data_IF_099293177159
#
_entry.id   IF_099293177159
#
_cell.length_a   1.000
_cell.length_b   1.000
_cell.length_c   1.000
_cell.angle_alpha   90.00
_cell.angle_beta   90.00
_cell.angle_gamma   90.00
#
_symmetry.space_group_name_H-M   'P 1'
#
loop_
_entity.id
_entity.type
_entity.pdbx_description
1 polymer ?
#
# COMPACT_ATOMS: atom_id res chain seq x y z
N UNK A 1 12.67 -21.66 -7.98
CA UNK A 1 12.53 -20.02 -7.50
C UNK A 1 11.17 -19.50 -8.91
N UNK A 2 11.43 -20.22 -10.08
CA UNK A 2 10.15 -19.43 -11.18
C UNK A 2 9.20 -20.24 -10.93
N UNK A 3 8.48 -21.11 -10.01
CA UNK A 3 7.10 -21.73 -10.00
C UNK A 3 7.01 -21.18 -8.90
N UNK A 4 6.66 -20.04 -7.99
CA UNK A 4 6.31 -19.30 -7.22
C UNK A 4 4.73 -18.92 -7.94
N UNK A 5 3.37 -19.08 -7.37
CA UNK A 5 2.28 -19.19 -7.88
C UNK A 5 1.90 -17.27 -8.04
N UNK A 6 2.47 -16.71 -7.21
CA UNK A 6 2.42 -15.20 -8.25
C UNK A 6 3.53 -15.02 -9.66
N UNK A 7 4.65 -15.28 -9.68
CA UNK A 7 4.99 -15.60 -10.65
C UNK A 7 4.69 -16.17 -11.64
N UNK A 8 3.94 -17.32 -11.87
CA UNK A 8 3.21 -17.77 -13.01
C UNK A 8 2.27 -17.10 -13.70
N UNK A 9 1.38 -16.22 -12.60
CA UNK A 9 0.44 -15.49 -12.71
C UNK A 9 0.66 -14.54 -13.42
N UNK A 10 2.05 -13.67 -13.08
CA UNK A 10 2.16 -12.41 -13.92
C UNK A 10 2.89 -12.90 -15.07
N UNK A 11 3.28 -14.01 -15.32
CA UNK A 11 3.86 -14.27 -16.74
C UNK A 11 2.58 -14.24 -17.64
N UNK A 12 1.54 -15.46 -16.84
CA UNK A 12 0.42 -15.70 -17.67
C UNK A 12 -0.12 -13.96 -18.08
N UNK A 13 -0.40 -13.31 -17.17
CA UNK A 13 -0.45 -12.08 -17.69
C UNK A 13 -0.21 -11.24 -18.90
N UNK A 14 1.40 -11.22 -19.19
CA UNK A 14 2.43 -11.34 -20.09
C UNK A 14 2.18 -12.25 -21.77
N UNK A 15 1.77 -13.67 -21.17
CA UNK A 15 1.37 -14.46 -22.43
C UNK A 15 0.03 -14.47 -23.15
N UNK A 16 -1.09 -13.55 -22.39
CA UNK A 16 -2.34 -13.57 -22.34
C UNK A 16 -2.23 -12.27 -23.25
N UNK A 17 -1.31 -11.13 -23.15
CA UNK A 17 -1.57 -10.48 -24.64
C UNK A 17 -1.56 -10.44 -26.10
N UNK A 18 -0.85 -11.44 -26.54
CA UNK A 18 -0.87 -11.50 -27.92
C UNK A 18 -2.42 -12.60 -27.77
N UNK A 19 -2.38 -13.13 -27.08
CA UNK A 19 -3.31 -14.38 -27.13
C UNK A 19 -4.73 -13.48 -27.74
N UNK A 20 -4.89 -12.03 -26.78
CA UNK A 20 -6.03 -11.30 -26.61
C UNK A 20 -5.86 -10.18 -28.59
N UNK A 21 -4.92 -10.00 -28.78
CA UNK A 21 -4.13 -9.31 -29.80
C UNK A 21 -4.96 -10.03 -31.22
N UNK A 22 -4.17 -11.29 -31.12
CA UNK A 22 -4.66 -12.46 -32.34
C UNK A 22 -6.17 -12.70 -31.79
N UNK A 23 -6.76 -12.34 -30.71
CA UNK A 23 -8.39 -12.91 -31.04
C UNK A 23 -9.29 -12.21 -31.86
N UNK A 24 -8.54 -10.59 -31.34
CA UNK A 24 -9.43 -9.45 -31.96
C UNK A 24 -8.86 -9.01 -33.58
N UNK A 25 -7.79 -10.22 -33.71
CA UNK A 25 -7.32 -9.64 -35.02
C UNK A 25 -8.41 -10.71 -36.45
N UNK A 26 -8.96 -11.47 -35.71
CA UNK A 26 -9.94 -12.83 -35.69
C UNK A 26 -10.65 -11.69 -36.63
N UNK A 27 -11.18 -10.49 -36.08
CA UNK A 27 -12.45 -10.03 -36.06
C UNK A 27 -13.62 -11.17 -36.46
N UNK A 28 -13.79 -11.94 -35.47
CA UNK A 28 -14.96 -12.67 -35.03
C UNK A 28 -15.48 -12.32 -33.86
N UNK A 29 -17.11 -12.38 -33.92
CA UNK A 29 -17.52 -11.75 -32.23
C UNK A 29 -17.59 -12.76 -31.29
N UNK A 30 -17.43 -13.91 -31.61
CA UNK A 30 -16.98 -15.09 -30.60
C UNK A 30 -15.00 -14.93 -29.99
N UNK A 31 -14.44 -14.59 -31.22
CA UNK A 31 -13.23 -14.29 -30.63
C UNK A 31 -13.10 -12.97 -29.88
N UNK A 32 -13.56 -11.85 -30.17
CA UNK A 32 -14.00 -10.80 -29.78
C UNK A 32 -14.51 -10.61 -27.71
N UNK A 33 -14.91 -11.74 -27.90
CA UNK A 33 -15.75 -11.77 -26.51
C UNK A 33 -14.52 -12.73 -25.49
N UNK A 34 -13.79 -13.82 -26.33
CA UNK A 34 -13.03 -14.33 -25.44
C UNK A 34 -11.51 -13.44 -25.31
N UNK A 35 -11.52 -12.34 -26.53
CA UNK A 35 -10.34 -11.22 -26.13
C UNK A 35 -10.66 -10.32 -24.61
N UNK A 36 -12.46 -9.90 -24.18
CA UNK A 36 -12.37 -9.52 -23.61
C UNK A 36 -12.76 -9.67 -22.37
N UNK A 37 -13.18 -11.47 -22.06
CA UNK A 37 -13.22 -12.07 -21.12
C UNK A 37 -11.79 -12.40 -20.23
N UNK A 38 -10.75 -12.62 -21.47
CA UNK A 38 -9.38 -12.48 -20.85
C UNK A 38 -8.76 -11.87 -20.24
N UNK A 39 -8.72 -10.38 -20.74
CA UNK A 39 -8.41 -9.04 -20.42
C UNK A 39 -9.23 -9.08 -18.90
N UNK A 40 -10.58 -9.25 -18.99
CA UNK A 40 -11.20 -9.46 -17.38
C UNK A 40 -10.68 -10.21 -16.40
N UNK A 41 -10.83 -11.05 -16.84
CA UNK A 41 -9.80 -12.45 -16.31
C UNK A 41 -8.46 -12.09 -15.83
N UNK A 42 -7.67 -11.30 -16.55
CA UNK A 42 -6.23 -10.84 -16.28
C UNK A 42 -5.86 -9.73 -15.08
N UNK A 43 -7.10 -8.91 -15.44
CA UNK A 43 -7.01 -7.53 -14.71
C UNK A 43 -7.65 -8.28 -13.09
N UNK A 44 -8.63 -9.03 -12.85
CA UNK A 44 -9.08 -9.88 -11.68
C UNK A 44 -7.70 -10.37 -11.35
N UNK A 45 -7.35 -11.00 -11.41
CA UNK A 45 -6.33 -11.87 -11.17
C UNK A 45 -5.31 -11.43 -10.51
N UNK A 46 -4.87 -9.85 -11.33
CA UNK A 46 -3.94 -9.22 -11.24
C UNK A 46 -4.08 -8.34 -9.38
N UNK A 47 -5.32 -8.20 -9.23
CA UNK A 47 -6.18 -7.69 -7.99
C UNK A 47 -5.78 -8.99 -7.11
N UNK A 48 -6.43 -9.94 -7.60
CA UNK A 48 -6.11 -10.87 -6.10
C UNK A 48 -4.76 -11.23 -6.05
N UNK A 49 -4.03 -11.31 -6.85
CA UNK A 49 -2.23 -11.25 -6.71
C UNK A 49 -1.63 -10.58 -5.68
N UNK A 50 -2.00 -9.24 -5.90
CA UNK A 50 -1.43 -8.27 -4.65
C UNK A 50 -2.34 -8.43 -3.66
N UNK A 51 -3.42 -9.19 -3.20
CA UNK A 51 -3.80 -9.35 -2.13
C UNK A 51 -3.65 -10.17 -1.65
N UNK A 52 -3.22 -11.54 -2.10
CA UNK A 52 -2.70 -13.03 -1.54
C UNK A 52 -0.89 -12.68 -1.44
N UNK A 53 -0.49 -12.05 -2.44
CA UNK A 53 0.95 -11.68 -2.26
C UNK A 53 1.31 -10.64 -0.67
N UNK A 54 0.25 -9.84 -0.45
CA UNK A 54 1.27 -9.30 0.69
C UNK A 54 0.79 -9.78 1.96
N UNK A 55 -0.23 -10.97 1.77
CA UNK A 55 -1.00 -12.06 3.21
C UNK A 55 0.27 -13.10 3.22
N UNK A 56 0.64 -13.71 1.59
CA UNK A 56 1.55 -14.67 2.78
C UNK A 56 3.31 -14.41 2.30
N UNK A 57 3.75 -13.51 2.40
CA UNK A 57 5.28 -13.24 2.70
C UNK A 57 5.99 -13.62 1.77
N UNK A 58 5.37 -14.00 0.30
CA UNK A 58 6.31 -15.07 -0.96
C UNK A 58 6.59 -14.05 -1.41
N UNK A 59 7.11 -13.00 -1.95
CA UNK A 59 7.80 -11.97 -2.88
C UNK A 59 9.13 -12.28 -3.29
N UNK A 60 8.98 -12.89 -4.52
CA UNK A 60 10.17 -13.23 -5.19
C UNK A 60 11.01 -11.82 -6.07
N UNK A 61 12.11 -11.82 -5.90
CA UNK A 61 12.75 -10.67 -6.49
C UNK A 61 12.26 -10.67 -7.86
N UNK A 62 12.56 -11.78 -8.77
CA UNK A 62 11.66 -11.69 -10.19
C UNK A 62 10.03 -11.29 -10.42
N UNK A 63 9.46 -11.82 -9.37
CA UNK A 63 7.56 -11.10 -9.14
C UNK A 63 8.00 -9.67 -8.93
N UNK A 64 8.34 -9.28 -8.01
CA UNK A 64 8.71 -7.72 -7.76
C UNK A 64 9.54 -6.68 -9.41
N UNK A 65 10.06 -7.39 -9.80
CA UNK A 65 10.35 -6.34 -10.96
C UNK A 65 8.91 -6.89 -12.41
N UNK A 66 8.94 -8.32 -12.61
CA UNK A 66 7.72 -8.19 -13.47
C UNK A 66 6.37 -8.05 -13.30
N UNK A 67 6.09 -7.95 -12.32
CA UNK A 67 4.98 -7.30 -11.83
C UNK A 67 4.22 -6.13 -12.60
N UNK A 68 5.62 -4.43 -11.85
CA UNK A 68 4.83 -3.63 -12.55
C UNK A 68 4.76 -3.36 -13.98
N UNK A 69 6.07 -4.05 -14.46
CA UNK A 69 5.96 -4.30 -16.64
C UNK A 69 4.96 -4.83 -16.88
N UNK A 70 4.28 -5.79 -16.24
CA UNK A 70 3.29 -6.79 -16.73
C UNK A 70 1.69 -6.05 -16.55
N UNK A 71 1.79 -5.11 -15.80
CA UNK A 71 0.16 -4.06 -15.15
C UNK A 71 0.47 -3.43 -16.35
N UNK A 72 1.55 -2.67 -16.30
CA UNK A 72 1.42 -1.80 -17.54
C UNK A 72 1.36 -2.11 -18.95
N UNK A 73 2.11 -3.58 -19.77
CA UNK A 73 2.09 -3.80 -20.54
C UNK A 73 0.66 -4.03 -21.12
N UNK A 74 -0.34 -4.80 -20.07
CA UNK A 74 -1.54 -5.10 -20.30
C UNK A 74 -2.33 -4.06 -20.60
N UNK A 75 -2.33 -2.85 -20.03
CA UNK A 75 -3.26 -1.57 -20.21
C UNK A 75 -3.08 -1.31 -21.36
N UNK A 76 -1.28 -1.26 -21.61
CA UNK A 76 -0.57 -0.23 -23.05
C UNK A 76 -1.35 -1.33 -23.94
N UNK A 77 -1.37 -2.68 -24.02
CA UNK A 77 -1.27 -3.21 -25.50
C UNK A 77 -3.16 -3.41 -25.58
N UNK A 78 -3.72 -3.43 -24.56
CA UNK A 78 -5.62 -3.22 -25.00
C UNK A 78 -5.59 -2.08 -25.44
N UNK A 79 -4.99 -0.61 -25.09
CA UNK A 79 -5.70 0.53 -25.34
C UNK A 79 -4.95 0.52 -26.58
N UNK A 80 -3.61 0.20 -27.37
CA UNK A 80 -3.24 0.04 -28.93
C UNK A 80 -4.41 -0.95 -29.52
N UNK A 81 -4.76 -1.86 -29.10
CA UNK A 81 -5.46 -2.89 -29.71
C UNK A 81 -6.70 -2.24 -29.95
N UNK A 82 -7.39 -1.29 -29.00
CA UNK A 82 -8.61 -0.67 -28.84
C UNK A 82 -8.78 0.58 -30.35
N UNK A 83 -7.61 0.79 -30.21
CA UNK A 83 -6.97 1.94 -31.47
C UNK A 83 -7.15 1.31 -32.33
N UNK A 84 -6.03 0.45 -32.89
CA UNK A 84 -5.74 -0.04 -34.34
C UNK A 84 -7.01 -1.04 -34.53
N UNK A 85 -7.77 -1.45 -34.13
CA UNK A 85 -9.15 -1.66 -34.62
C UNK A 85 -10.57 -1.09 -34.53
N UNK A 86 -10.35 0.16 -34.37
CA UNK A 86 -10.81 1.22 -34.30
C UNK A 86 -12.11 0.67 -33.54
N UNK A 87 -12.02 0.06 -32.38
CA UNK A 87 -13.40 -0.02 -31.34
C UNK A 87 -13.48 1.36 -30.23
N UNK A 88 -12.51 2.29 -30.67
CA UNK A 88 -12.86 3.69 -29.65
C UNK A 88 -13.39 4.79 -31.22
N UNK A 89 -13.99 5.82 -30.56
CA UNK A 89 -14.09 7.05 -31.72
C UNK A 89 -13.05 7.66 -31.64
N UNK A 90 -12.71 8.12 -32.89
CA UNK A 90 -11.39 8.88 -33.43
C UNK A 90 -10.95 10.09 -31.97
N UNK A 91 -12.04 10.87 -31.29
CA UNK A 91 -11.80 11.93 -30.02
C UNK A 91 -11.37 11.05 -29.12
N UNK A 92 -11.63 9.78 -28.79
CA UNK A 92 -11.27 9.27 -27.88
C UNK A 92 -9.85 8.86 -27.92
N UNK A 93 -9.44 8.87 -28.84
CA UNK A 93 -7.68 8.77 -28.92
C UNK A 93 -6.81 9.96 -27.63
N UNK A 94 -7.68 10.84 -27.47
CA UNK A 94 -7.02 11.90 -26.55
C UNK A 94 -6.77 11.13 -25.36
N UNK A 95 -8.28 10.45 -24.74
CA UNK A 95 -7.47 10.11 -23.21
C UNK A 95 -6.83 8.93 -23.16
N UNK A 96 -6.83 8.00 -24.31
CA UNK A 96 -5.76 6.87 -24.55
C UNK A 96 -4.74 7.27 -24.43
N UNK A 97 -4.18 8.38 -25.31
CA UNK A 97 -2.90 8.81 -24.93
C UNK A 97 -2.42 9.28 -23.61
N UNK A 98 -3.40 10.23 -23.26
CA UNK A 98 -3.24 10.32 -21.79
C UNK A 98 -2.43 9.22 -21.10
N UNK A 99 -3.27 8.40 -21.00
CA UNK A 99 -3.31 7.45 -20.44
C UNK A 99 -1.78 7.01 -20.47
N UNK A 100 -1.67 6.44 -21.80
CA UNK A 100 -0.62 6.24 -22.50
C UNK A 100 0.69 6.48 -21.44
N UNK A 101 0.71 7.68 -21.51
CA UNK A 101 1.85 8.64 -21.54
C UNK A 101 2.31 8.48 -20.26
N UNK A 102 0.78 8.74 -19.41
CA UNK A 102 0.84 8.87 -17.71
C UNK A 102 1.60 7.84 -17.48
N UNK A 103 1.24 6.41 -17.81
CA UNK A 103 1.53 5.34 -17.28
C UNK A 103 3.04 4.84 -17.21
N UNK A 104 3.69 5.50 -18.43
CA UNK A 104 4.96 5.60 -18.75
C UNK A 104 5.81 6.18 -17.68
N UNK A 105 5.24 7.77 -17.95
CA UNK A 105 5.86 8.95 -17.09
C UNK A 105 5.89 9.03 -15.57
N UNK A 106 4.76 8.36 -15.09
CA UNK A 106 4.96 8.11 -13.94
C UNK A 106 5.20 6.87 -13.08
N UNK A 107 6.03 5.92 -14.20
CA UNK A 107 6.17 4.68 -13.45
C UNK A 107 7.92 5.30 -13.47
N UNK A 108 8.23 5.77 -14.55
CA UNK A 108 9.80 6.04 -14.43
C UNK A 108 9.86 7.12 -13.24
N UNK A 109 9.25 7.71 -12.73
CA UNK A 109 9.46 8.79 -12.03
C UNK A 109 9.05 8.08 -10.73
N UNK A 110 8.34 7.51 -10.74
CA UNK A 110 8.14 6.53 -8.97
C UNK A 110 9.45 5.15 -8.89
N UNK A 111 10.04 5.14 -10.09
CA UNK A 111 10.92 3.98 -10.05
C UNK A 111 12.43 5.18 -9.86
N UNK A 112 12.78 5.99 -10.49
CA UNK A 112 13.38 7.58 -10.28
C UNK A 112 13.53 7.78 -8.58
N UNK A 113 12.56 8.20 -7.87
CA UNK A 113 12.15 8.48 -6.75
C UNK A 113 12.95 7.24 -5.82
N UNK A 114 12.10 6.01 -5.97
CA UNK A 114 12.37 4.92 -5.14
C UNK A 114 13.61 4.44 -4.84
N UNK A 115 14.84 5.27 -5.48
CA UNK A 115 16.63 5.10 -6.07
C UNK A 115 17.47 5.68 -4.91
N UNK A 116 15.83 7.24 -4.70
CA UNK A 116 16.16 8.16 -3.34
C UNK A 116 16.07 7.80 -1.90
N UNK A 117 15.22 6.68 -2.12
CA UNK A 117 14.59 6.44 -1.01
C UNK A 117 13.42 7.13 -0.05
N UNK A 118 12.86 7.74 -1.84
CA UNK A 118 11.58 8.30 -1.35
C UNK A 118 10.42 8.00 -2.15
N UNK A 119 10.15 7.77 -0.96
CA UNK A 119 8.15 7.12 -1.09
C UNK A 119 7.04 7.79 -1.12
N UNK A 120 6.36 7.65 -2.78
CA UNK A 120 5.58 7.96 -3.05
C UNK A 120 3.58 7.19 -2.61
N UNK A 121 3.63 7.54 -1.75
CA UNK A 121 2.24 7.26 -1.07
C UNK A 121 0.95 7.41 -2.26
N UNK A 122 0.64 6.02 -2.77
CA UNK A 122 -0.90 6.11 -3.49
C UNK A 122 -1.60 6.81 -3.21
N UNK A 123 -1.96 7.81 -3.88
CA UNK A 123 -3.59 8.58 -3.33
C UNK A 123 -4.91 7.62 -3.72
N UNK A 124 -5.99 7.94 -3.02
CA UNK A 124 -7.34 7.18 -3.71
C UNK A 124 -8.10 7.46 -4.79
N UNK A 125 -7.44 8.90 -5.40
CA UNK A 125 -7.43 9.10 -6.70
C UNK A 125 -7.31 8.10 -7.72
N UNK A 126 -6.06 7.51 -7.42
CA UNK A 126 -4.94 6.77 -8.25
C UNK A 126 -5.94 5.49 -8.36
N UNK A 127 -6.84 4.90 -6.88
CA UNK A 127 -7.27 3.69 -7.17
C UNK A 127 -8.57 3.96 -8.19
N UNK A 128 -9.37 4.96 -8.02
CA UNK A 128 -10.58 5.27 -8.91
C UNK A 128 -9.87 4.97 -10.37
N UNK A 129 -9.00 5.65 -10.63
CA UNK A 129 -9.10 5.97 -11.83
C UNK A 129 -8.10 4.72 -12.39
N UNK A 130 -7.81 3.19 -11.60
CA UNK A 130 -7.51 2.14 -12.14
C UNK A 130 -8.50 1.87 -12.83
N UNK A 131 -9.40 1.82 -11.20
CA UNK A 131 -10.63 0.92 -11.59
C UNK A 131 -11.51 1.57 -12.80
N UNK A 132 -11.64 2.80 -13.20
CA UNK A 132 -12.63 3.26 -13.93
C UNK A 132 -11.78 2.59 -14.93
N UNK A 133 -10.65 2.81 -15.26
CA UNK A 133 -9.40 2.33 -16.84
C UNK A 133 -9.94 0.90 -17.15
N UNK A 134 -9.53 0.00 -15.86
CA UNK A 134 -9.80 -1.43 -16.05
C UNK A 134 -11.30 -1.67 -16.95
N UNK A 135 -12.25 -0.69 -16.06
CA UNK A 135 -13.92 -1.07 -16.08
C UNK A 135 -13.78 -0.50 -18.03
N UNK A 136 -13.65 0.77 -18.20
CA UNK A 136 -13.58 1.30 -19.59
C UNK A 136 -13.03 0.19 -20.22
N UNK A 137 -12.12 -0.37 -20.51
CA UNK A 137 -11.21 -1.34 -21.34
C UNK A 137 -11.87 -2.70 -21.60
N UNK A 138 -12.42 -3.22 -20.18
CA UNK A 138 -13.62 -4.32 -20.70
C UNK A 138 -14.92 -4.30 -21.39
N UNK A 139 -15.46 -3.01 -20.76
CA UNK A 139 -16.73 -2.62 -22.02
C UNK A 139 -16.06 -2.54 -23.23
N UNK A 140 -15.34 -1.62 -23.89
CA UNK A 140 -15.02 -1.48 -25.04
C UNK A 140 -14.23 -2.87 -25.66
N UNK A 141 -13.54 -3.68 -25.06
CA UNK A 141 -13.27 -5.17 -25.59
C UNK A 141 -14.47 -6.46 -26.40
N UNK A 142 -16.16 -5.48 -24.83
CA UNK A 142 -17.00 -6.76 -24.97
C UNK A 142 -17.80 -6.02 -25.69
N UNK A 143 -17.82 -4.76 -26.44
CA UNK A 143 -18.95 -4.06 -27.05
C UNK A 143 -19.19 -4.78 -28.32
N UNK A 144 -18.17 -6.05 -29.18
CA UNK A 144 -19.02 -6.50 -30.28
C UNK A 144 -19.97 -7.68 -29.72
N UNK A 145 -20.90 -7.69 -28.25
CA UNK A 145 -21.59 -8.37 -27.95
C UNK A 145 -23.38 -8.08 -28.66
N UNK A 146 -24.12 -8.96 -29.29
CA UNK A 146 -25.14 -8.23 -30.70
C UNK A 146 -26.24 -7.92 -30.09
N UNK A 147 -26.63 -8.39 -28.44
CA UNK A 147 -27.11 -8.01 -27.87
C UNK A 147 -27.26 -6.48 -26.63
N UNK A 148 -26.14 -6.14 -26.17
CA UNK A 148 -25.35 -5.20 -25.33
C UNK A 148 -24.51 -3.94 -25.94
N UNK A 149 -23.95 -4.63 -27.63
CA UNK A 149 -22.97 -3.39 -27.62
C UNK A 149 -22.53 -1.88 -27.88
N UNK A 150 -24.09 -1.30 -28.55
CA UNK A 150 -24.02 -0.45 -28.69
C UNK A 150 -24.44 0.89 -27.72
N UNK A 151 -24.87 0.75 -26.62
CA UNK A 151 -24.49 1.21 -25.09
C UNK A 151 -23.52 0.73 -24.27
N UNK A 152 -23.03 -0.47 -24.34
CA UNK A 152 -21.49 -0.70 -23.52
C UNK A 152 -21.08 0.11 -24.49
N UNK A 153 -20.56 0.04 -25.66
CA UNK A 153 -19.53 1.40 -26.53
C UNK A 153 -19.36 2.13 -26.01
N UNK A 154 -20.38 2.93 -26.15
CA UNK A 154 -20.59 4.49 -25.50
C UNK A 154 -20.47 4.50 -23.55
N UNK A 155 -20.72 3.46 -23.04
CA UNK A 155 -20.56 3.62 -21.45
C UNK A 155 -18.95 3.57 -21.35
N UNK A 156 -18.26 2.50 -22.18
CA UNK A 156 -16.98 2.73 -22.29
C UNK A 156 -15.49 3.62 -22.68
N UNK A 157 -16.33 4.44 -23.57
CA UNK A 157 -15.70 5.49 -23.90
C UNK A 157 -16.14 6.38 -23.09
N UNK A 158 -17.16 6.83 -22.33
CA UNK A 158 -17.46 7.92 -21.43
C UNK A 158 -16.86 7.18 -20.14
N UNK A 159 -16.30 6.65 -19.59
CA UNK A 159 -15.35 5.86 -18.78
C UNK A 159 -14.22 6.07 -18.92
N UNK A 160 -13.95 5.67 -20.11
CA UNK A 160 -12.42 6.23 -20.65
C UNK A 160 -11.92 7.56 -20.46
N UNK A 161 -12.52 8.50 -20.80
CA UNK A 161 -12.63 9.50 -20.89
C UNK A 161 -12.83 10.20 -19.57
N UNK A 162 -13.55 9.92 -18.27
CA UNK A 162 -13.21 9.79 -16.68
C UNK A 162 -12.11 9.59 -16.59
N UNK A 163 -11.67 7.98 -16.90
CA UNK A 163 -10.26 7.94 -16.49
C UNK A 163 -9.02 8.43 -16.52
N UNK A 164 -9.21 9.18 -18.38
CA UNK A 164 -8.42 10.01 -19.12
C UNK A 164 -7.87 11.76 -18.00
N UNK A 165 -9.27 12.00 -17.63
CA UNK A 165 -8.69 13.08 -17.08
C UNK A 165 -8.44 12.70 -15.46
N UNK A 166 -8.95 11.63 -14.55
CA UNK A 166 -8.11 11.60 -13.31
C UNK A 166 -6.48 11.18 -13.50
N UNK A 167 -6.53 10.48 -14.59
CA UNK A 167 -5.35 10.07 -15.30
C UNK A 167 -4.33 11.59 -15.60
N UNK A 168 -4.36 12.53 -16.01
CA UNK A 168 -4.17 13.57 -16.11
C UNK A 168 -3.55 14.21 -14.63
N UNK A 169 -4.83 14.55 -14.10
CA UNK A 169 -4.93 15.22 -12.79
C UNK A 169 -4.09 14.53 -11.69
N UNK A 170 -3.80 13.37 -11.43
CA UNK A 170 -2.55 12.78 -10.45
C UNK A 170 -1.70 12.14 -11.23
N UNK A 171 -1.24 12.46 -12.62
CA UNK A 171 0.00 12.62 -13.33
C UNK A 171 0.53 13.47 -12.82
N UNK A 172 0.10 14.83 -12.96
CA UNK A 172 0.29 16.76 -12.41
C UNK A 172 0.90 16.45 -11.04
N UNK A 173 -0.02 15.92 -9.96
CA UNK A 173 0.03 15.64 -8.72
C UNK A 173 1.76 14.76 -8.27
N UNK A 174 2.40 13.90 -9.21
CA UNK A 174 3.32 13.21 -9.14
C UNK A 174 4.19 13.68 -10.02
N UNK A 175 3.89 14.43 -11.00
CA UNK A 175 5.17 15.21 -11.62
C UNK A 175 5.71 16.41 -10.53
N UNK A 176 4.32 17.11 -9.95
CA UNK A 176 4.91 18.35 -8.85
C UNK A 176 5.71 17.93 -8.07
N UNK A 177 5.25 16.69 -7.23
CA UNK A 177 6.19 16.19 -6.41
C UNK A 177 7.56 15.90 -6.72
N UNK A 178 7.85 15.20 -7.88
CA UNK A 178 9.00 15.05 -7.98
C UNK A 178 9.92 16.22 -8.59
N UNK A 179 9.35 17.16 -8.76
CA UNK A 179 10.19 18.50 -8.98
C UNK A 179 10.76 19.26 -7.82
N UNK A 180 9.75 19.25 -6.73
CA UNK A 180 9.61 19.64 -5.53
C UNK A 180 11.10 19.08 -5.13
N UNK A 181 10.92 17.66 -5.05
CA UNK A 181 12.12 16.75 -4.47
C UNK A 181 13.38 17.48 -5.54
N UNK A 182 13.58 17.30 -6.16
CA UNK A 182 14.65 17.58 -7.45
C UNK A 182 15.05 19.37 -6.94
N UNK A 183 14.24 20.05 -6.83
CA UNK A 183 14.45 21.36 -6.19
C UNK A 183 14.97 21.19 -5.01
N UNK A 184 14.97 20.61 -4.05
CA UNK A 184 15.13 20.56 -2.70
C UNK A 184 16.42 19.71 -2.81
N UNK A 185 16.89 18.93 -3.59
CA UNK A 185 18.10 18.21 -3.63
C UNK A 185 19.06 18.84 -4.13
N UNK A 186 18.73 19.81 -5.19
CA UNK A 186 19.71 20.60 -5.85
C UNK A 186 20.05 21.82 -4.81
N UNK A 187 19.33 22.43 -4.25
CA UNK A 187 19.53 23.37 -3.39
C UNK A 187 20.43 22.96 -2.35
N UNK A 188 20.22 21.84 -2.04
CA UNK A 188 20.98 21.20 -0.71
C UNK A 188 22.49 20.52 -1.28
N UNK A 189 22.81 20.42 -2.47
CA UNK A 189 23.90 20.00 -3.24
C UNK A 189 24.40 21.58 -3.20
N UNK A 190 24.09 22.91 -3.95
CA UNK A 190 24.71 24.00 -3.87
C UNK A 190 25.17 24.75 -2.39
N UNK A 191 24.11 24.17 -1.26
CA UNK A 191 24.73 24.40 0.06
C UNK A 191 24.63 23.57 1.26
N UNK A 192 25.93 23.23 0.91
CA UNK A 192 26.43 21.88 1.97
C UNK A 192 26.39 22.65 3.81
N UNK A 193 26.65 24.13 3.51
CA UNK A 193 25.93 25.16 5.65
C UNK A 193 24.71 24.19 5.58
N UNK A 194 23.67 24.46 4.76
CA UNK A 194 22.37 24.21 5.28
C UNK A 194 22.00 22.97 5.52
N UNK A 195 22.37 21.99 5.11
CA UNK A 195 22.33 20.65 5.05
C UNK A 195 22.73 20.38 6.28
N UNK A 196 23.96 20.35 7.18
CA UNK A 196 24.57 20.33 7.83
C UNK A 196 24.25 21.04 9.36
N UNK A 197 23.33 22.34 9.30
CA UNK A 197 22.42 23.17 10.24
C UNK A 197 21.33 22.11 10.09
N UNK A 198 20.20 21.60 9.48
CA UNK A 198 19.37 21.29 9.34
C UNK A 198 19.38 20.20 9.85
N UNK A 199 20.43 18.93 9.81
CA UNK A 199 21.05 17.99 10.42
C UNK A 199 21.31 18.08 11.93
N UNK A 200 22.79 19.16 12.53
CA UNK A 200 22.30 19.36 13.77
C UNK A 200 20.65 20.15 14.35
N UNK A 201 20.06 20.28 13.47
CA UNK A 201 18.86 20.76 14.30
C UNK A 201 17.83 19.43 14.78
N UNK A 202 17.90 18.31 13.87
CA UNK A 202 17.34 17.34 13.73
C UNK A 202 18.17 16.81 15.15
N UNK A 203 19.26 16.48 15.35
CA UNK A 203 19.51 16.05 16.59
C UNK A 203 19.31 16.48 17.62
N UNK A 204 19.68 17.71 18.04
CA UNK A 204 19.29 18.71 18.60
C UNK A 204 17.96 18.84 19.18
N UNK A 205 16.85 18.33 18.10
CA UNK A 205 15.21 18.45 18.58
C UNK A 205 15.19 16.73 19.56
N UNK A 206 16.25 15.80 18.50
CA UNK A 206 15.95 14.30 19.32
C UNK A 206 17.07 14.59 20.32
N UNK A 207 18.14 15.08 21.14
CA UNK A 207 18.70 14.98 22.25
C UNK A 207 17.44 15.65 23.25
N UNK A 208 17.05 16.65 23.36
CA UNK A 208 16.65 17.45 24.22
C UNK A 208 14.92 16.19 24.67
N UNK A 209 14.62 15.98 23.28
CA UNK A 209 13.52 15.15 23.72
C UNK A 209 13.59 13.98 24.54
N UNK A 210 14.78 13.70 24.30
CA UNK A 210 15.50 12.31 25.07
C UNK A 210 15.63 12.56 26.00
N UNK A 211 16.25 13.90 26.49
CA UNK A 211 16.60 14.32 28.03
C UNK A 211 15.32 15.08 28.96
N UNK A 212 14.43 15.46 28.14
CA UNK A 212 13.52 15.82 28.75
C UNK A 212 12.82 14.32 29.47
N UNK A 213 12.30 13.89 28.09
CA UNK A 213 11.88 12.22 28.65
C UNK A 213 13.13 11.54 30.26
N UNK A 214 13.91 11.33 30.21
CA UNK A 214 14.74 11.02 30.78
C UNK A 214 14.35 11.59 32.29
N UNK A 215 14.62 13.15 32.24
CA UNK A 215 14.25 14.16 33.23
C UNK A 215 13.18 13.38 34.13
N UNK A 216 11.85 13.48 33.12
CA UNK A 216 10.55 13.47 34.03
C UNK A 216 10.34 11.91 34.14
N UNK A 217 11.14 10.90 33.94
CA UNK A 217 11.01 9.49 34.50
C UNK A 217 11.92 9.81 35.97
N UNK A 218 12.93 10.54 36.06
CA UNK A 218 13.92 10.62 37.25
C UNK A 218 13.04 11.74 38.30
N UNK A 219 11.85 12.02 37.85
CA UNK A 219 11.35 13.41 38.60
C UNK A 219 10.11 12.43 39.01
N UNK A 220 9.92 11.59 38.21
CA UNK A 220 8.33 10.73 38.68
C UNK A 220 9.12 9.47 39.77
N UNK A 221 9.97 9.03 39.84
CA UNK A 221 10.59 8.17 40.56
C UNK A 221 11.01 9.04 41.65
N UNK A 222 11.55 10.49 41.86
CA UNK A 222 11.72 10.72 42.99
C UNK A 222 10.57 10.71 43.78
N UNK A 223 9.31 10.95 43.26
CA UNK A 223 8.29 11.60 43.74
C UNK A 223 7.79 9.94 44.56
N UNK A 224 7.63 9.04 43.51
CA UNK A 224 7.11 7.33 44.04
C UNK A 224 8.11 7.47 45.29
N UNK A 225 9.63 7.78 45.66
CA UNK A 225 9.96 7.17 46.13
C UNK A 225 9.98 8.27 47.81
N UNK A 226 9.62 9.27 47.57
CA UNK A 226 9.04 10.24 48.48
C UNK A 226 7.40 10.09 49.28
N UNK A 227 6.66 9.40 48.21
CA UNK A 227 5.46 8.84 48.91
C UNK A 227 5.52 7.55 49.63
N UNK A 228 6.38 6.49 49.05
CA UNK A 228 6.85 5.39 49.62
C UNK A 228 7.20 5.76 51.24
N UNK A 229 8.38 6.53 51.01
CA UNK A 229 8.99 7.06 52.47
C UNK A 229 7.75 7.89 53.53
N UNK A 230 6.90 8.62 53.08
CA UNK A 230 5.79 8.94 54.12
C UNK A 230 5.00 7.96 54.50
N UNK A 231 4.39 7.11 53.39
CA UNK A 231 3.57 6.23 53.73
C UNK A 231 4.32 4.91 54.64
N UNK A 232 5.71 4.54 54.90
CA UNK A 232 6.63 4.16 55.58
C UNK A 232 6.62 4.70 57.12
N UNK A 233 6.64 6.33 56.77
CA UNK A 233 6.39 7.03 58.70
C UNK A 233 5.39 7.24 59.16
N UNK A 234 4.06 6.58 58.40
CA UNK A 234 3.06 6.43 58.84
C UNK A 234 2.37 5.49 59.74
N UNK A 235 3.68 4.30 59.33
CA UNK A 235 3.18 3.14 60.30
C UNK A 235 3.75 2.94 61.65
N UNK A 236 3.86 3.75 62.34
CA UNK A 236 4.26 3.36 64.49
C UNK A 236 2.77 3.65 64.94
N UNK A 237 1.63 3.27 65.16
CA UNK A 237 1.25 3.56 66.77
C UNK A 237 0.40 2.40 67.02
N UNK A 238 0.03 1.28 66.32
CA UNK A 238 -1.12 0.36 66.95
C UNK A 238 -0.68 -1.24 67.18
N UNK A 239 1.00 -0.90 67.86
CA UNK A 239 1.23 -2.44 68.54
C UNK A 239 1.86 -1.76 69.92
N UNK A 240 1.07 -1.62 71.04
CA UNK A 240 1.48 -1.46 72.16
C UNK A 240 0.47 -1.04 73.15
N UNK A 241 -0.80 -1.53 72.48
CA UNK A 241 -2.19 -1.87 74.11
C UNK A 241 -2.98 -3.24 74.09
N UNK A 242 -1.85 -4.43 74.17
CA UNK A 242 -2.27 -5.25 74.16
C UNK A 242 -1.60 -6.27 75.19
N UNK A 243 -1.10 -6.31 76.18
CA UNK A 243 -0.24 -6.83 77.00
C UNK A 243 -0.36 -7.04 78.25
N UNK A 244 -1.58 -7.61 78.84
CA UNK A 244 -2.08 -7.87 80.26
C UNK A 244 -3.46 -8.42 80.37
N UNK A 245 -3.47 -9.59 80.50
CA UNK A 245 -4.32 -10.54 81.27
C UNK A 245 -4.43 -11.65 81.49
N UNK A 246 -3.36 -12.05 82.41
CA UNK A 246 -3.13 -13.88 82.79
C UNK A 246 -4.49 -14.74 82.33
N UNK A 247 -4.16 -15.80 81.94
CA UNK A 247 -4.11 -17.26 82.47
C UNK A 247 -5.42 -17.82 83.73
N UNK A 248 -5.72 -19.35 83.27
CA UNK A 248 -5.40 -20.73 83.07
C UNK A 248 -5.90 -21.82 82.53
N UNK A 249 -5.16 -23.13 82.54
CA UNK A 249 -5.30 -24.06 82.59
C UNK A 249 -6.32 -24.76 81.94
N UNK A 250 -6.47 -25.70 80.74
CA UNK A 250 -6.39 -27.20 81.13
C UNK A 250 -6.77 -28.00 80.38
N UNK A 251 -5.68 -29.31 79.86
CA UNK A 251 -6.24 -30.67 79.47
C UNK A 251 -5.87 -31.41 78.36
N UNK A 252 -4.77 -31.45 77.47
CA UNK A 252 -4.55 -32.59 76.55
C UNK A 252 -6.06 -33.62 76.91
N UNK A 253 -6.51 -34.28 75.74
CA UNK A 253 -5.34 -35.52 75.42
C UNK A 253 -5.76 -35.89 74.05
N UNK A 254 -4.88 -36.61 73.19
CA UNK A 254 -4.32 -37.69 72.59
C UNK A 254 -5.24 -38.05 70.64
N UNK A 255 -3.74 -38.11 70.19
CA UNK A 255 -3.96 -38.54 68.77
C UNK A 255 -4.68 -40.15 68.92
N UNK A 256 -5.04 -41.07 67.71
CA UNK A 256 -4.42 -41.09 67.19
C UNK A 256 -4.40 -41.62 65.49
N UNK A 257 -3.69 -41.86 64.51
CA UNK A 257 -3.01 -42.64 63.46
C UNK A 257 -4.89 -42.95 62.70
N UNK A 258 -4.07 -43.35 61.26
CA UNK A 258 -3.75 -44.06 60.41
C UNK A 258 -4.24 -43.98 59.30
N UNK A 259 -3.35 -44.01 57.66
CA UNK A 259 -3.63 -44.47 56.29
C UNK A 259 -4.80 -44.40 55.53
N UNK A 260 -4.59 -44.24 54.83
CA UNK A 260 -4.24 -44.46 53.52
C UNK A 260 -3.38 -43.75 52.36
#
# INVERSE_FOLDING_TARGET
MLYNLPNILTISRIVVIPVIFLAIYIHSVWWSILAGVLFVMASVTDYLDGYFARSRNQNSVLGRLLDPIADKLLVVSALLILVANRLVEPLTYIPVIIIMCREVLVSGLREFLAEFHVGMPVTRLAKWKTGFQMTAISMLLLQSLPFIGGGVGVLGEVLLWVAGVLTFITGYQYFDKCLDYIYTVENNKQNPVKKVEQEVKKIAVKVTSAVVKTVAEKKAEKKARAEQKNAAAAKPEKKKAVRGRRKPAAKKPAAPKTDK
#
